data_IF_670374249514
#
_entry.id   IF_670374249514
#
_cell.length_a   1.000
_cell.length_b   1.000
_cell.length_c   1.000
_cell.angle_alpha   90.00
_cell.angle_beta   90.00
_cell.angle_gamma   90.00
#
_symmetry.space_group_name_H-M   'P 1'
#
loop_
_entity.id
_entity.type
_entity.pdbx_description
1 polymer ?
#
# COMPACT_ATOMS: atom_id res chain seq x y z
N UNK A 1 -46.25 -45.20 -52.95
CA UNK A 1 -46.63 -44.37 -51.60
C UNK A 1 -45.67 -44.31 -50.82
N UNK A 2 -45.73 -42.93 -50.53
CA UNK A 2 -44.44 -42.42 -49.24
C UNK A 2 -45.09 -42.15 -48.47
N UNK A 3 -45.70 -42.02 -47.43
CA UNK A 3 -46.07 -41.89 -46.16
C UNK A 3 -44.97 -40.88 -45.41
N UNK A 4 -44.94 -39.17 -45.23
CA UNK A 4 -44.10 -38.55 -44.62
C UNK A 4 -44.01 -39.28 -42.88
N UNK A 5 -42.71 -39.33 -42.63
CA UNK A 5 -42.24 -39.36 -41.28
C UNK A 5 -42.55 -37.80 -40.53
N UNK A 6 -43.19 -37.61 -39.45
CA UNK A 6 -43.03 -36.37 -38.85
C UNK A 6 -41.85 -36.56 -37.82
N UNK A 7 -40.99 -35.94 -38.15
CA UNK A 7 -39.64 -35.75 -36.88
C UNK A 7 -40.42 -34.76 -35.97
N UNK A 8 -40.97 -34.94 -35.00
CA UNK A 8 -41.02 -33.82 -33.71
C UNK A 8 -39.38 -33.89 -33.10
N UNK A 9 -39.21 -32.53 -33.26
CA UNK A 9 -38.34 -31.67 -32.86
C UNK A 9 -38.63 -31.22 -31.25
N UNK A 10 -38.36 -32.01 -30.23
CA UNK A 10 -38.73 -31.40 -29.02
C UNK A 10 -37.66 -30.29 -29.06
N UNK A 11 -38.24 -29.20 -28.71
CA UNK A 11 -37.71 -27.52 -28.53
C UNK A 11 -37.42 -27.72 -26.74
N UNK A 12 -36.25 -28.06 -26.47
CA UNK A 12 -35.98 -28.52 -25.36
C UNK A 12 -36.03 -26.47 -24.74
N UNK A 13 -37.03 -26.53 -23.99
CA UNK A 13 -36.83 -25.07 -23.21
C UNK A 13 -35.82 -24.91 -22.11
N UNK A 14 -34.75 -24.50 -22.64
CA UNK A 14 -33.54 -23.68 -21.77
C UNK A 14 -34.27 -22.60 -21.12
N UNK A 15 -34.42 -23.42 -19.96
CA UNK A 15 -35.31 -21.91 -18.44
C UNK A 15 -34.19 -22.26 -18.00
N UNK A 16 -33.94 -20.70 -18.11
CA UNK A 16 -32.95 -20.01 -17.26
C UNK A 16 -33.22 -19.43 -15.79
N UNK A 17 -32.66 -20.19 -14.91
CA UNK A 17 -32.41 -19.93 -13.50
C UNK A 17 -32.46 -18.16 -13.24
N UNK A 18 -33.81 -17.71 -12.31
CA UNK A 18 -33.21 -16.23 -12.20
C UNK A 18 -32.59 -15.91 -11.44
N UNK A 19 -31.26 -14.76 -11.40
CA UNK A 19 -30.63 -14.23 -10.39
C UNK A 19 -30.92 -13.36 -9.19
N UNK A 20 -30.99 -13.80 -8.48
CA UNK A 20 -31.50 -13.28 -6.86
C UNK A 20 -30.68 -12.08 -5.82
N UNK A 21 -29.51 -11.53 -7.09
CA UNK A 21 -28.13 -11.05 -6.86
C UNK A 21 -28.79 -9.47 -6.15
N UNK A 22 -28.45 -9.09 -5.00
CA UNK A 22 -27.96 -7.39 -4.74
C UNK A 22 -27.59 -6.71 -5.81
N UNK A 23 -28.80 -5.42 -6.24
CA UNK A 23 -28.01 -4.38 -6.88
C UNK A 23 -27.12 -3.55 -6.89
N UNK A 24 -26.20 -3.18 -7.68
CA UNK A 24 -25.05 -2.31 -7.11
C UNK A 24 -25.67 -1.16 -6.40
N UNK A 25 -24.48 -1.02 -5.41
CA UNK A 25 -24.87 -0.08 -4.06
C UNK A 25 -24.27 1.60 -4.71
N UNK A 26 -23.68 1.57 -6.00
CA UNK A 26 -23.45 2.61 -6.33
C UNK A 26 -24.28 2.98 -7.62
N UNK A 27 -24.92 2.45 -7.86
CA UNK A 27 -25.57 2.36 -9.35
C UNK A 27 -24.50 3.21 -10.74
N UNK A 28 -25.30 4.52 -10.92
CA UNK A 28 -24.22 5.43 -11.84
C UNK A 28 -23.70 6.76 -11.65
N UNK A 29 -23.39 6.38 -9.73
CA UNK A 29 -23.06 7.71 -9.69
C UNK A 29 -21.63 7.95 -9.55
N UNK A 30 -20.59 7.31 -9.97
CA UNK A 30 -19.34 7.44 -10.70
C UNK A 30 -19.52 7.80 -12.32
N UNK A 31 -19.95 7.19 -12.70
CA UNK A 31 -20.65 7.57 -14.35
C UNK A 31 -20.10 9.05 -14.92
N UNK A 32 -20.49 9.93 -14.35
CA UNK A 32 -20.02 11.29 -14.24
C UNK A 32 -19.58 11.73 -13.37
N UNK A 33 -18.34 11.81 -13.74
CA UNK A 33 -17.62 12.51 -13.45
C UNK A 33 -16.66 14.08 -13.76
N UNK A 34 -17.76 15.36 -13.05
CA UNK A 34 -16.92 16.65 -13.80
C UNK A 34 -15.38 16.48 -13.15
N UNK A 35 -14.57 16.79 -13.62
CA UNK A 35 -13.42 16.82 -13.94
C UNK A 35 -13.03 18.29 -13.33
N UNK A 36 -14.10 19.67 -13.15
CA UNK A 36 -13.54 20.52 -13.15
C UNK A 36 -12.85 21.09 -11.48
N UNK A 37 -12.27 19.85 -11.04
CA UNK A 37 -11.49 20.40 -9.65
C UNK A 37 -10.72 19.68 -9.56
N UNK A 38 -10.15 19.06 -10.95
CA UNK A 38 -8.39 18.58 -11.51
C UNK A 38 -7.96 19.92 -11.72
N UNK A 39 -8.81 20.82 -12.33
CA UNK A 39 -8.13 22.51 -12.95
C UNK A 39 -7.69 23.08 -12.25
N UNK A 40 -8.45 23.25 -11.29
CA UNK A 40 -9.14 24.38 -9.60
C UNK A 40 -7.70 24.47 -9.02
N UNK A 41 -6.89 24.03 -8.65
CA UNK A 41 -6.28 24.21 -7.40
C UNK A 41 -4.86 24.11 -7.71
N UNK A 42 -4.12 24.84 -8.17
CA UNK A 42 -3.02 24.95 -8.30
C UNK A 42 -1.77 25.28 -7.12
N UNK A 43 -2.72 26.25 -6.72
CA UNK A 43 -2.35 26.64 -5.28
C UNK A 43 -2.12 25.05 -4.09
N UNK A 44 -2.90 24.51 -4.29
CA UNK A 44 -3.01 22.87 -2.99
C UNK A 44 -2.06 21.86 -3.83
N UNK A 45 -1.62 22.17 -5.41
CA UNK A 45 -0.63 21.47 -5.77
C UNK A 45 0.77 22.10 -5.27
N UNK A 46 1.10 22.89 -5.44
CA UNK A 46 1.96 23.36 -5.11
C UNK A 46 2.22 24.03 -3.31
N UNK A 47 1.24 24.12 -2.74
CA UNK A 47 1.08 23.48 -1.21
C UNK A 47 1.85 22.03 -1.21
N UNK A 48 0.79 21.23 -1.81
CA UNK A 48 1.68 19.54 -1.53
C UNK A 48 3.30 19.92 -2.01
N UNK A 49 3.22 20.03 -2.99
CA UNK A 49 4.69 19.92 -3.02
C UNK A 49 5.98 20.66 -2.39
N UNK A 50 5.55 21.99 -1.94
CA UNK A 50 6.33 22.37 -0.59
C UNK A 50 6.10 21.47 0.24
N UNK A 51 5.12 21.01 1.05
CA UNK A 51 5.06 20.55 1.81
C UNK A 51 6.37 18.59 1.64
N UNK A 52 5.66 18.01 0.31
CA UNK A 52 7.10 17.12 0.08
C UNK A 52 8.55 17.20 0.74
N UNK A 53 8.59 18.95 0.14
CA UNK A 53 10.38 19.39 0.16
C UNK A 53 10.56 19.27 1.61
N UNK A 54 9.29 19.93 2.62
CA UNK A 54 9.39 19.92 3.70
C UNK A 54 9.37 18.60 4.84
N UNK A 55 8.66 17.49 3.91
CA UNK A 55 9.16 16.28 4.40
C UNK A 55 10.26 15.38 4.33
N UNK A 56 10.79 15.44 3.06
CA UNK A 56 11.99 15.39 2.54
C UNK A 56 13.41 15.79 3.47
N UNK A 57 13.22 16.83 3.64
CA UNK A 57 14.18 17.72 4.55
C UNK A 57 14.31 17.28 5.71
N UNK A 58 13.01 17.23 6.44
CA UNK A 58 13.06 17.28 7.73
C UNK A 58 13.27 15.94 8.76
N UNK A 59 12.70 14.81 7.31
CA UNK A 59 12.56 13.77 7.98
C UNK A 59 13.59 12.59 7.13
N UNK A 60 14.16 13.25 6.26
CA UNK A 60 15.26 12.24 5.23
C UNK A 60 16.52 13.00 5.25
N UNK A 61 16.74 13.80 5.41
CA UNK A 61 17.64 15.43 4.86
C UNK A 61 18.87 15.13 6.58
N UNK A 62 18.81 14.17 7.51
CA UNK A 62 19.69 13.94 8.14
C UNK A 62 20.37 12.50 8.19
N UNK A 63 21.03 12.07 8.12
CA UNK A 63 21.82 10.86 8.18
C UNK A 63 22.17 10.46 9.56
N UNK A 64 20.83 9.83 10.32
CA UNK A 64 21.00 9.46 11.42
C UNK A 64 19.92 8.27 11.85
N UNK A 65 20.55 7.25 12.52
CA UNK A 65 19.52 6.32 12.74
C UNK A 65 18.21 5.90 14.01
N UNK A 66 18.08 7.28 14.07
CA UNK A 66 17.16 8.02 15.09
C UNK A 66 16.03 6.84 15.17
N UNK A 67 15.21 6.78 16.47
CA UNK A 67 13.88 6.22 16.43
C UNK A 67 12.81 7.12 16.37
N UNK A 68 13.01 8.22 16.09
CA UNK A 68 11.78 9.26 15.84
C UNK A 68 11.93 9.00 14.45
N UNK A 69 13.39 9.13 13.58
CA UNK A 69 13.00 8.67 12.03
C UNK A 69 12.16 7.59 11.76
N UNK A 70 12.45 6.42 12.29
CA UNK A 70 11.39 5.20 12.51
C UNK A 70 9.90 5.16 12.82
N UNK A 71 9.66 6.15 13.65
CA UNK A 71 8.10 6.38 13.55
C UNK A 71 7.77 7.58 13.03
N UNK A 72 8.49 8.13 12.02
CA UNK A 72 8.01 8.94 10.79
C UNK A 72 7.58 8.36 9.52
N UNK A 73 8.86 7.10 9.27
CA UNK A 73 8.76 6.43 8.31
C UNK A 73 7.26 5.53 8.41
N UNK A 74 7.02 4.95 9.49
CA UNK A 74 5.71 4.49 9.75
C UNK A 74 4.69 5.41 9.37
N UNK A 75 4.52 6.51 9.96
CA UNK A 75 3.52 7.55 9.88
C UNK A 75 3.14 7.45 8.91
N UNK A 76 3.85 7.70 7.68
CA UNK A 76 4.30 8.50 6.11
C UNK A 76 3.87 7.21 5.39
N UNK A 77 3.78 5.87 5.82
CA UNK A 77 3.51 4.51 5.06
C UNK A 77 1.71 4.30 5.53
N UNK A 78 1.43 4.42 6.92
CA UNK A 78 -0.01 4.30 7.10
C UNK A 78 -0.83 5.69 6.67
N UNK A 79 -0.09 6.72 6.47
CA UNK A 79 -0.84 7.85 5.49
C UNK A 79 -1.06 7.70 4.07
N UNK A 80 -0.73 6.42 3.87
CA UNK A 80 -0.35 5.98 1.68
C UNK A 80 0.43 7.08 1.34
N UNK A 81 1.46 8.06 2.26
CA UNK A 81 2.44 8.65 1.69
C UNK A 81 3.77 8.36 1.00
N UNK A 82 3.86 7.13 1.47
CA UNK A 82 5.27 6.53 1.07
C UNK A 82 5.79 5.88 -0.43
N UNK A 83 4.42 6.30 -1.41
CA UNK A 83 4.98 6.30 -2.78
C UNK A 83 5.80 7.49 -3.22
N UNK A 84 5.86 8.79 -2.49
CA UNK A 84 6.74 9.44 -2.76
C UNK A 84 8.25 10.09 -2.12
N UNK A 85 8.34 8.80 -1.50
CA UNK A 85 9.26 9.39 -0.67
C UNK A 85 10.23 7.37 -0.60
N UNK A 86 9.84 6.81 -1.79
CA UNK A 86 10.36 5.61 -1.98
C UNK A 86 12.04 5.36 -1.77
N UNK A 87 12.47 6.48 -2.46
CA UNK A 87 14.08 6.62 -2.40
C UNK A 87 14.66 6.85 -0.91
N UNK A 88 14.01 7.87 -0.58
CA UNK A 88 14.95 8.41 1.00
C UNK A 88 13.94 7.14 1.91
N UNK A 89 13.48 6.08 1.97
CA UNK A 89 12.60 5.65 2.97
C UNK A 89 13.96 4.75 2.24
N UNK A 90 14.23 4.17 1.32
CA UNK A 90 14.88 2.71 1.10
C UNK A 90 16.25 3.25 1.76
N UNK A 91 16.88 4.33 1.46
CA UNK A 91 18.12 4.78 1.99
C UNK A 91 17.95 4.92 3.74
N UNK A 92 17.14 5.31 4.09
CA UNK A 92 17.13 5.23 5.28
C UNK A 92 17.12 4.24 6.28
N UNK A 93 16.11 3.32 5.77
CA UNK A 93 16.18 1.89 6.21
C UNK A 93 17.00 0.92 6.03
N UNK A 94 18.58 1.23 5.08
CA UNK A 94 19.07 0.03 4.70
C UNK A 94 20.27 1.14 6.18
N UNK A 95 20.72 2.44 5.75
CA UNK A 95 21.26 3.11 7.20
C UNK A 95 21.12 1.90 8.65
N UNK A 96 19.97 1.98 8.60
CA UNK A 96 19.24 1.27 10.34
C UNK A 96 19.35 -0.17 10.22
N UNK A 97 19.39 -0.48 9.14
CA UNK A 97 19.89 -2.19 8.91
C UNK A 97 21.42 -2.22 9.26
N UNK A 98 22.09 -1.38 8.86
CA UNK A 98 23.51 -1.46 8.88
C UNK A 98 23.57 -1.41 10.43
N UNK A 99 23.63 -0.53 11.36
CA UNK A 99 23.16 0.12 12.62
C UNK A 99 23.10 -0.93 13.47
N UNK A 100 21.98 -1.95 12.81
CA UNK A 100 21.11 -2.80 13.31
C UNK A 100 22.49 -3.94 13.46
N UNK A 101 23.09 -4.42 12.63
CA UNK A 101 24.53 -5.47 12.70
C UNK A 101 25.04 -4.94 13.76
N UNK A 102 25.75 -3.85 13.80
CA UNK A 102 26.88 -3.32 14.18
C UNK A 102 26.78 -3.59 16.01
N UNK A 103 25.52 -3.30 16.42
CA UNK A 103 25.21 -3.12 17.69
C UNK A 103 23.89 -3.58 18.14
N UNK A 104 24.07 -4.15 19.57
CA UNK A 104 23.56 -4.99 20.38
C UNK A 104 22.39 -3.88 20.76
N UNK A 105 20.75 -4.22 19.84
CA UNK A 105 20.21 -2.80 19.96
C UNK A 105 19.21 -3.68 21.02
N UNK A 106 19.60 -3.33 22.18
CA UNK A 106 18.76 -3.19 23.36
C UNK A 106 18.00 -2.14 24.05
N UNK A 107 16.60 -2.09 23.75
CA UNK A 107 15.73 -1.03 23.71
C UNK A 107 13.82 -1.90 24.05
N UNK A 108 13.40 -0.14 24.01
CA UNK A 108 12.27 -0.68 24.45
C UNK A 108 10.89 -1.67 23.68
N UNK A 109 10.43 -2.29 24.02
CA UNK A 109 10.00 -3.38 23.24
C UNK A 109 8.83 -2.72 21.79
N UNK A 110 8.25 -1.84 22.13
CA UNK A 110 7.94 -0.80 21.01
C UNK A 110 8.96 -0.40 20.13
N UNK A 111 10.07 0.15 20.47
CA UNK A 111 10.88 0.27 19.45
C UNK A 111 11.59 -0.84 18.57
N UNK A 112 11.88 -1.62 19.35
CA UNK A 112 12.34 -2.69 18.79
C UNK A 112 11.59 -3.33 17.95
N UNK A 113 10.22 -3.88 18.10
CA UNK A 113 9.07 -4.35 17.12
C UNK A 113 8.41 -3.50 15.85
N UNK A 114 9.04 -2.04 16.11
CA UNK A 114 8.64 -1.15 15.20
C UNK A 114 9.76 -1.36 14.32
N UNK A 115 11.36 -1.15 14.36
CA UNK A 115 12.27 -1.31 13.66
C UNK A 115 12.25 -2.98 12.82
N UNK A 116 12.03 -3.61 14.05
CA UNK A 116 11.63 -4.98 13.19
C UNK A 116 10.99 -5.17 11.95
N UNK A 117 10.09 -4.71 12.55
CA UNK A 117 8.24 -4.36 11.41
C UNK A 117 9.22 -4.16 10.28
N UNK A 118 9.72 -2.67 10.07
CA UNK A 118 9.84 -2.06 9.11
C UNK A 118 10.81 -2.81 8.14
N UNK A 119 12.12 -2.49 8.64
CA UNK A 119 13.01 -3.52 8.14
C UNK A 119 12.83 -4.62 7.13
N UNK A 120 11.64 -5.35 7.85
CA UNK A 120 11.03 -6.83 7.58
C UNK A 120 10.22 -6.64 6.34
N UNK A 121 9.42 -5.70 6.82
CA UNK A 121 8.67 -5.06 5.23
C UNK A 121 9.25 -4.43 3.99
N UNK A 122 10.21 -4.03 4.43
CA UNK A 122 11.31 -3.28 3.44
C UNK A 122 12.34 -4.56 2.69
N UNK A 123 11.88 -6.15 3.22
CA UNK A 123 13.11 -7.39 2.47
C UNK A 123 14.29 -7.25 3.31
N UNK A 124 14.49 -6.36 4.47
CA UNK A 124 16.03 -6.57 4.96
C UNK A 124 15.65 -8.09 6.09
N UNK A 125 16.84 -8.67 5.94
CA UNK A 125 17.05 -9.77 6.86
C UNK A 125 17.28 -9.78 8.19
N UNK A 126 16.26 -9.35 9.18
CA UNK A 126 16.22 -9.35 10.90
C UNK A 126 15.82 -10.55 11.39
N UNK A 127 16.98 -10.77 12.28
CA UNK A 127 16.36 -12.26 12.94
C UNK A 127 16.00 -11.97 14.25
N UNK A 128 14.69 -12.90 14.36
CA UNK A 128 13.90 -12.93 15.04
C UNK A 128 14.72 -13.48 17.21
N UNK A 129 15.73 -13.44 16.99
CA UNK A 129 16.04 -14.28 17.88
C UNK A 129 17.80 -12.89 18.11
N UNK A 130 18.13 -13.13 19.56
CA UNK A 130 19.36 -12.75 19.69
C UNK A 130 20.17 -14.28 19.72
N UNK A 131 21.20 -13.81 18.55
CA UNK A 131 21.97 -15.09 18.34
C UNK A 131 23.05 -15.00 19.74
N UNK A 132 22.83 -15.81 20.51
CA UNK A 132 23.42 -16.13 21.67
C UNK A 132 25.31 -17.08 20.63
N UNK A 133 26.20 -15.62 20.69
CA UNK A 133 27.45 -16.30 20.33
C UNK A 133 28.00 -17.73 21.19
N UNK A 134 28.21 -18.96 20.83
CA UNK A 134 28.86 -19.73 20.97
C UNK A 134 30.09 -19.10 20.45
#
# INVERSE_FOLDING_TARGET
MSFPVQAQTTKLEILRQTATFHPSIWGDRFLNHDSGDMIRNDRTKQEVERLKAVVSREVFGAADDSLEKLKLIDAVQRLGLSYHFEGEMEEALQLMYDAYQDHDHDGDLYNVALRFRLLRQHGHHVSSRKSQLT
#
